data_IF_322792654849
#
_entry.id   IF_322792654849
#
_cell.length_a   1.000
_cell.length_b   1.000
_cell.length_c   1.000
_cell.angle_alpha   90.00
_cell.angle_beta   90.00
_cell.angle_gamma   90.00
#
_symmetry.space_group_name_H-M   'P 1'
#
loop_
_entity.id
_entity.type
_entity.pdbx_description
1 polymer ?
#
# COMPACT_ATOMS: atom_id res chain seq x y z
N UNK A 1 -5.85 22.32 8.81
CA UNK A 1 -7.18 21.21 8.70
C UNK A 1 -7.63 21.01 7.45
N UNK A 2 -7.40 19.65 7.16
CA UNK A 2 -8.46 19.45 6.15
C UNK A 2 -9.76 19.00 6.49
N UNK A 3 -10.28 19.40 7.13
CA UNK A 3 -11.66 19.09 7.46
C UNK A 3 -12.62 20.28 6.74
N UNK A 4 -13.86 19.71 5.69
CA UNK A 4 -14.50 20.53 5.24
C UNK A 4 -15.46 20.94 6.86
N UNK A 5 -15.14 22.54 6.48
CA UNK A 5 -15.83 23.35 7.87
C UNK A 5 -16.91 23.94 6.77
N UNK A 6 -18.06 23.76 7.55
CA UNK A 6 -19.04 24.59 7.09
C UNK A 6 -19.29 26.05 7.51
N UNK A 7 -17.91 26.49 6.49
CA UNK A 7 -17.72 27.86 6.65
C UNK A 7 -18.57 29.13 6.55
N UNK A 8 -18.91 30.42 7.06
CA UNK A 8 -20.01 31.66 6.36
C UNK A 8 -19.07 31.82 5.35
N UNK A 9 -20.08 32.24 4.37
CA UNK A 9 -20.02 32.49 3.18
C UNK A 9 -18.47 33.68 2.65
N UNK A 10 -18.47 34.40 3.43
CA UNK A 10 -17.29 35.30 3.39
C UNK A 10 -15.68 34.76 3.91
N UNK A 11 -15.94 33.94 4.56
CA UNK A 11 -14.82 32.96 4.45
C UNK A 11 -13.76 31.70 3.84
N UNK A 12 -12.58 31.98 3.21
CA UNK A 12 -12.24 31.13 2.57
C UNK A 12 -10.80 30.64 3.18
N UNK A 13 -11.24 29.06 2.95
CA UNK A 13 -10.19 28.13 3.66
C UNK A 13 -9.62 27.38 2.42
N UNK A 14 -7.82 28.29 2.65
CA UNK A 14 -6.62 27.83 1.58
C UNK A 14 -6.10 26.78 2.71
N UNK A 15 -6.63 25.47 2.42
CA UNK A 15 -6.13 23.90 2.70
C UNK A 15 -6.40 23.55 1.41
N UNK A 16 -5.33 22.19 1.00
CA UNK A 16 -5.41 21.25 -0.02
C UNK A 16 -7.10 19.98 1.04
N UNK A 17 -7.61 19.74 0.39
CA UNK A 17 -8.79 19.23 0.98
C UNK A 17 -8.70 17.64 0.51
N UNK A 18 -9.02 16.38 1.10
CA UNK A 18 -9.55 15.68 0.48
C UNK A 18 -9.90 15.26 -0.43
N UNK A 19 -10.76 15.63 -1.50
CA UNK A 19 -11.16 15.73 -2.48
C UNK A 19 -9.98 16.26 -3.84
N UNK A 20 -9.16 17.25 -3.70
CA UNK A 20 -8.22 17.50 -4.47
C UNK A 20 -7.43 16.85 -4.48
N UNK A 21 -6.56 16.07 -3.02
CA UNK A 21 -6.08 15.28 -3.49
C UNK A 21 -6.16 13.63 -3.94
N UNK A 22 -7.56 13.45 -3.83
CA UNK A 22 -7.45 12.38 -4.77
C UNK A 22 -8.16 12.62 -5.92
N UNK A 23 -8.67 13.58 -5.95
CA UNK A 23 -8.86 14.05 -7.67
C UNK A 23 -6.86 14.08 -8.60
N UNK A 24 -6.04 14.61 -7.59
CA UNK A 24 -4.44 14.61 -8.19
C UNK A 24 -3.62 12.84 -7.85
N UNK A 25 -4.15 12.18 -7.48
CA UNK A 25 -4.25 10.82 -7.09
C UNK A 25 -4.77 9.86 -8.38
N UNK A 26 -6.03 10.40 -8.62
CA UNK A 26 -6.51 9.85 -9.86
C UNK A 26 -5.74 10.20 -11.18
N UNK A 27 -5.68 11.46 -11.27
CA UNK A 27 -4.47 12.19 -12.63
C UNK A 27 -3.51 11.20 -13.01
N UNK A 28 -2.82 11.01 -11.78
CA UNK A 28 -1.49 10.37 -11.17
C UNK A 28 -1.66 8.87 -11.92
N UNK A 29 -2.74 7.84 -11.58
CA UNK A 29 -3.55 6.65 -11.57
C UNK A 29 -3.23 6.80 -13.55
N UNK A 30 -4.42 7.67 -13.52
CA UNK A 30 -4.84 7.33 -15.25
C UNK A 30 -3.21 8.11 -15.94
N UNK A 31 -2.87 8.65 -15.76
CA UNK A 31 -1.41 8.96 -16.66
C UNK A 31 -0.59 7.50 -17.09
N UNK A 32 -0.56 6.93 -15.41
CA UNK A 32 0.30 5.98 -15.59
C UNK A 32 -0.16 3.76 -15.75
N UNK A 33 -1.39 4.36 -16.72
CA UNK A 33 -2.26 3.25 -16.80
C UNK A 33 -2.62 2.25 -16.00
N UNK A 34 -2.54 2.79 -14.48
CA UNK A 34 -2.85 1.45 -13.01
C UNK A 34 -4.42 1.78 -12.75
N UNK A 35 -4.60 0.29 -13.09
CA UNK A 35 -5.88 -0.17 -13.48
C UNK A 35 -6.49 -0.75 -11.46
N UNK A 36 -5.42 -1.04 -11.04
CA UNK A 36 -5.62 -2.24 -9.72
C UNK A 36 -5.23 -1.40 -8.38
N UNK A 37 -5.78 -0.42 -7.99
CA UNK A 37 -4.97 0.14 -6.87
C UNK A 37 -5.95 -0.03 -5.66
N UNK A 38 -5.15 -0.30 -4.39
CA UNK A 38 -5.90 -0.50 -3.05
C UNK A 38 -5.73 0.65 -2.23
N UNK A 39 -6.42 0.80 -1.25
CA UNK A 39 -6.84 1.95 -0.43
C UNK A 39 -6.31 1.26 1.04
N UNK A 40 -5.28 1.42 1.11
CA UNK A 40 -5.60 1.46 3.41
C UNK A 40 -6.24 2.30 3.69
N UNK A 41 -6.69 2.00 4.68
CA UNK A 41 -7.50 3.04 5.61
C UNK A 41 -7.31 3.04 6.73
N UNK A 42 -6.64 3.58 7.83
CA UNK A 42 -6.82 3.53 9.06
C UNK A 42 -8.17 3.75 10.16
N UNK A 43 -8.52 2.56 10.94
CA UNK A 43 -9.64 3.09 11.51
C UNK A 43 -9.65 3.73 12.45
N UNK A 44 -9.71 5.35 12.13
CA UNK A 44 -9.71 6.66 12.83
C UNK A 44 -10.67 7.80 12.26
N UNK A 45 -10.62 8.92 13.54
CA UNK A 45 -11.50 9.67 13.47
C UNK A 45 -11.48 10.10 11.77
N UNK A 46 -10.61 10.45 11.05
CA UNK A 46 -10.69 11.63 9.79
C UNK A 46 -10.76 10.12 8.52
N UNK A 47 -10.93 8.44 8.96
CA UNK A 47 -11.89 8.14 7.88
C UNK A 47 -12.52 8.16 7.25
N UNK A 48 -13.84 9.20 7.78
CA UNK A 48 -14.87 9.91 6.70
C UNK A 48 -14.31 10.89 5.96
N UNK A 49 -13.51 11.78 5.88
CA UNK A 49 -12.97 12.64 5.33
C UNK A 49 -12.25 11.95 3.86
N UNK A 50 -11.57 10.91 4.07
CA UNK A 50 -10.87 10.32 3.18
C UNK A 50 -12.35 9.91 2.23
N UNK A 51 -12.98 8.66 2.70
CA UNK A 51 -13.96 8.53 2.47
C UNK A 51 -15.05 9.02 1.61
N UNK A 52 -15.17 10.73 1.81
CA UNK A 52 -15.66 11.41 1.06
C UNK A 52 -14.93 11.87 0.11
N UNK A 53 -13.08 12.26 0.02
CA UNK A 53 -12.48 12.38 -0.88
C UNK A 53 -12.68 11.43 -2.08
N UNK A 54 -12.67 9.73 -1.60
CA UNK A 54 -12.82 9.24 -2.84
C UNK A 54 -13.78 9.40 -3.52
N UNK A 55 -15.22 9.09 -2.73
CA UNK A 55 -16.35 9.60 -2.95
C UNK A 55 -16.94 10.85 -4.47
N UNK A 56 -16.15 11.98 -3.71
CA UNK A 56 -16.60 12.98 -4.15
C UNK A 56 -15.53 12.99 -5.54
N UNK A 57 -14.56 12.80 -5.75
CA UNK A 57 -13.84 12.32 -7.03
C UNK A 57 -13.88 11.21 -7.87
N UNK A 58 -14.84 10.55 -7.40
CA UNK A 58 -14.73 9.04 -8.55
C UNK A 58 -13.78 8.26 -8.95
N UNK A 59 -12.64 8.44 -8.32
CA UNK A 59 -11.67 8.25 -8.26
C UNK A 59 -11.72 6.61 -8.15
N UNK A 60 -11.22 5.41 -9.36
CA UNK A 60 -11.52 4.33 -9.43
C UNK A 60 -10.62 3.33 -8.41
N UNK A 61 -11.16 2.85 -7.82
CA UNK A 61 -10.34 1.30 -6.49
C UNK A 61 -11.10 0.42 -6.78
N UNK A 62 -9.75 -0.14 -6.84
CA UNK A 62 -9.95 -1.75 -7.11
C UNK A 62 -10.65 -2.50 -5.49
N UNK A 63 -9.89 -2.22 -4.50
CA UNK A 63 -10.54 -2.78 -3.38
C UNK A 63 -9.87 -1.53 -1.97
N UNK A 64 -10.99 -1.15 -1.02
CA UNK A 64 -10.33 -0.37 0.35
C UNK A 64 -10.55 -1.46 1.16
N UNK A 65 -9.69 -1.03 2.30
CA UNK A 65 -9.30 -1.75 3.31
C UNK A 65 -8.97 -0.75 4.53
N UNK A 66 -9.91 -1.16 5.78
CA UNK A 66 -9.66 -0.73 6.51
C UNK A 66 -8.82 -1.66 7.60
N UNK A 67 -7.99 -0.71 8.29
CA UNK A 67 -6.80 -1.92 9.42
C UNK A 67 -6.72 -0.90 10.97
N UNK A 68 -6.62 -2.00 11.61
CA UNK A 68 -6.07 -1.48 13.00
C UNK A 68 -4.94 -1.24 13.16
N UNK A 69 -4.89 0.07 13.49
CA UNK A 69 -3.47 0.62 14.29
C UNK A 69 -2.88 -0.07 15.40
N UNK A 70 -2.91 -1.05 16.07
CA UNK A 70 -2.69 -2.02 16.27
C UNK A 70 -1.44 -2.79 16.06
N UNK A 71 -0.44 -2.97 16.08
CA UNK A 71 0.84 -3.88 15.10
C UNK A 71 0.56 -5.15 15.42
N UNK A 72 0.01 -5.98 16.02
CA UNK A 72 -0.40 -7.09 15.82
C UNK A 72 -1.17 -7.71 14.93
N UNK A 73 -2.34 -6.75 15.13
CA UNK A 73 -3.33 -6.83 13.97
C UNK A 73 -3.10 -5.95 12.64
N UNK A 74 -2.21 -5.01 12.59
CA UNK A 74 -2.19 -4.57 11.00
C UNK A 74 -1.43 -5.66 10.50
N UNK A 75 -0.16 -6.06 10.99
CA UNK A 75 0.39 -7.30 10.27
C UNK A 75 -0.44 -8.25 9.71
N UNK A 76 -1.34 -9.14 10.54
CA UNK A 76 -1.82 -10.01 10.13
C UNK A 76 -3.19 -9.49 8.92
N UNK A 77 -3.63 -8.23 9.22
CA UNK A 77 -4.43 -7.94 7.97
C UNK A 77 -3.25 -7.58 6.96
N UNK A 78 -2.31 -6.68 6.73
CA UNK A 78 -1.38 -6.81 5.54
C UNK A 78 -1.08 -7.98 5.21
N UNK A 79 -0.85 -9.52 5.98
CA UNK A 79 -0.52 -10.58 5.30
C UNK A 79 -1.72 -11.32 4.58
N UNK A 80 -3.01 -11.04 4.86
CA UNK A 80 -4.04 -11.22 4.50
C UNK A 80 -4.07 -10.28 3.15
N UNK A 81 -4.20 -9.37 3.04
CA UNK A 81 -4.78 -8.29 2.07
C UNK A 81 -3.62 -8.99 0.73
N UNK A 82 -1.94 -9.12 1.21
CA UNK A 82 -0.64 -9.84 -0.10
C UNK A 82 -0.43 -10.73 -0.39
N UNK A 83 -1.90 -11.51 0.61
CA UNK A 83 -1.73 -13.45 0.63
C UNK A 83 -0.48 -13.84 0.65
N UNK A 84 -0.09 -13.18 1.65
CA UNK A 84 1.70 -13.33 1.95
C UNK A 84 1.98 -15.21 2.15
N UNK A 85 0.74 -15.54 3.73
CA UNK A 85 0.96 -16.87 4.02
C UNK A 85 1.05 -17.91 2.52
N UNK A 86 -0.03 -17.88 1.63
CA UNK A 86 0.13 -18.76 0.62
C UNK A 86 1.21 -18.58 -0.72
N UNK A 87 1.78 -17.28 -0.41
CA UNK A 87 2.91 -17.00 -1.70
C UNK A 87 3.69 -17.50 -0.57
N UNK A 88 4.18 -17.93 0.44
CA UNK A 88 4.99 -18.27 1.04
C UNK A 88 5.56 -19.85 0.99
N UNK A 89 4.17 -20.35 1.04
CA UNK A 89 3.96 -22.08 0.84
C UNK A 89 4.64 -22.18 -0.58
N UNK A 90 3.33 -21.22 -1.73
CA UNK A 90 4.21 -21.49 -2.84
C UNK A 90 5.48 -21.70 -2.87
N UNK A 91 6.58 -20.68 -2.84
CA UNK A 91 7.96 -20.50 -2.86
C UNK A 91 8.43 -22.10 -2.15
N UNK A 92 8.30 -22.60 -0.53
CA UNK A 92 8.54 -23.33 -0.19
C UNK A 92 7.99 -24.96 -1.18
N UNK A 93 6.85 -24.67 -1.44
CA UNK A 93 6.72 -26.17 -2.62
C UNK A 93 7.08 -26.31 -3.91
N UNK A 94 7.73 -24.82 -4.71
CA UNK A 94 8.41 -24.74 -5.15
C UNK A 94 10.01 -25.66 -5.38
N UNK A 95 10.27 -25.32 -4.61
CA UNK A 95 11.61 -25.29 -3.90
C UNK A 95 11.95 -26.66 -3.86
N UNK A 96 11.02 -27.56 -3.07
CA UNK A 96 10.42 -28.90 -2.85
C UNK A 96 10.45 -29.89 -4.32
N UNK A 97 9.59 -29.21 -4.75
CA UNK A 97 9.26 -29.37 -6.20
C UNK A 97 10.42 -30.16 -7.17
N UNK A 98 11.52 -28.73 -7.04
CA UNK A 98 12.61 -28.75 -7.51
C UNK A 98 13.90 -29.54 -7.25
N UNK A 99 13.81 -29.97 -5.97
CA UNK A 99 14.96 -30.82 -5.16
C UNK A 99 14.38 -32.08 -5.47
N UNK A 100 13.33 -32.62 -5.68
CA UNK A 100 12.58 -33.90 -5.88
C UNK A 100 12.95 -34.35 -7.95
N UNK A 101 13.17 -33.25 -8.50
CA UNK A 101 13.05 -33.25 -9.76
C UNK A 101 14.49 -33.52 -10.71
N UNK A 102 14.31 -34.04 -11.70
CA UNK A 102 15.84 -34.38 -12.34
C UNK A 102 16.13 -33.48 -13.51
N UNK A 103 15.96 -32.19 -13.41
CA UNK A 103 16.36 -31.32 -14.09
C UNK A 103 17.76 -30.85 -13.74
N UNK A 104 18.46 -30.32 -14.90
CA UNK A 104 19.57 -30.18 -14.74
C UNK A 104 20.50 -29.50 -14.31
N UNK A 105 19.73 -28.16 -14.21
CA UNK A 105 19.27 -26.65 -14.23
C UNK A 105 18.83 -26.63 -12.49
N UNK A 106 18.40 -27.82 -11.65
CA UNK A 106 17.79 -27.38 -10.61
C UNK A 106 18.46 -26.82 -9.41
N UNK A 107 19.71 -27.15 -9.50
CA UNK A 107 20.16 -26.12 -8.21
C UNK A 107 20.42 -24.86 -8.30
N UNK A 108 20.72 -24.22 -10.00
CA UNK A 108 20.78 -22.74 -10.39
C UNK A 108 19.44 -22.22 -10.08
N UNK A 109 18.60 -22.95 -10.31
CA UNK A 109 17.17 -22.12 -10.26
C UNK A 109 16.30 -22.05 -8.53
N UNK A 110 16.81 -23.42 -7.72
CA UNK A 110 17.02 -23.07 -6.36
C UNK A 110 17.41 -21.92 -5.52
N UNK A 111 18.43 -22.32 -5.94
CA UNK A 111 19.84 -21.07 -5.47
C UNK A 111 18.89 -19.60 -5.57
N UNK A 112 18.37 -19.62 -6.78
CA UNK A 112 17.57 -18.24 -7.16
C UNK A 112 15.94 -18.09 -6.57
N UNK A 113 15.53 -18.87 -6.16
CA UNK A 113 14.40 -18.94 -5.30
C UNK A 113 14.56 -19.09 -3.85
N UNK A 114 15.87 -19.48 -3.33
CA UNK A 114 16.26 -18.99 -1.96
C UNK A 114 16.44 -17.51 -1.54
N UNK A 115 16.63 -16.86 -2.90
CA UNK A 115 17.09 -15.32 -2.76
C UNK A 115 15.80 -14.41 -2.49
N UNK A 116 14.76 -15.47 -2.36
CA UNK A 116 13.27 -14.60 -2.61
C UNK A 116 12.56 -14.87 -1.42
N UNK A 117 11.53 -14.15 -0.90
CA UNK A 117 11.24 -14.40 0.55
C UNK A 117 9.25 -14.57 -0.08
N UNK A 118 8.84 -14.50 -1.40
CA UNK A 118 7.58 -15.05 -1.69
C UNK A 118 8.07 -15.61 -3.13
N UNK A 119 6.46 -16.50 -3.26
CA UNK A 119 6.36 -16.83 -4.64
C UNK A 119 5.23 -16.34 -5.22
N UNK A 120 4.89 -15.67 -6.11
CA UNK A 120 3.62 -15.21 -6.53
C UNK A 120 3.61 -13.73 -6.64
N UNK A 121 2.34 -13.72 -7.62
CA UNK A 121 2.23 -12.10 -8.11
C UNK A 121 1.10 -11.49 -7.31
N UNK A 122 1.18 -9.93 -6.71
CA UNK A 122 -0.42 -9.07 -6.07
C UNK A 122 -1.00 -9.15 -7.15
N UNK A 123 -2.32 -8.91 -6.92
CA UNK A 123 -3.09 -8.91 -7.17
C UNK A 123 -3.80 -7.28 -7.37
N UNK A 124 -2.77 -6.48 -7.00
CA UNK A 124 -2.88 -4.85 -7.24
C UNK A 124 -1.71 -4.43 -7.57
N UNK A 125 -1.85 -3.02 -8.53
CA UNK A 125 -0.31 -2.50 -8.99
C UNK A 125 0.57 -1.09 -8.09
N UNK A 126 -1.09 -0.67 -7.54
CA UNK A 126 -0.62 0.42 -6.68
C UNK A 126 -1.06 0.38 -5.32
N UNK A 127 -0.79 1.20 -4.14
CA UNK A 127 -1.57 1.20 -3.09
C UNK A 127 -1.14 2.31 -2.32
N UNK A 128 -2.68 2.81 -2.02
CA UNK A 128 -2.57 4.22 -1.48
C UNK A 128 -2.87 4.09 -0.25
N UNK A 129 -1.97 5.09 0.99
CA UNK A 129 -1.81 4.77 2.26
C UNK A 129 -2.17 6.01 2.93
N UNK A 130 -3.78 5.86 3.55
CA UNK A 130 -4.07 7.03 4.27
C UNK A 130 -3.82 7.34 5.40
N UNK A 131 -2.62 7.42 5.69
CA UNK A 131 -2.30 7.25 7.01
C UNK A 131 -0.77 8.25 7.43
N UNK A 132 -0.50 8.93 8.30
CA UNK A 132 0.66 9.56 8.67
C UNK A 132 1.56 9.28 9.82
N UNK A 133 2.79 9.98 10.08
CA UNK A 133 3.73 9.77 11.26
C UNK A 133 4.15 8.52 11.52
N UNK A 134 3.98 8.04 12.78
CA UNK A 134 4.53 6.78 13.14
C UNK A 134 3.78 5.26 12.50
N UNK A 135 2.41 5.45 12.35
CA UNK A 135 1.03 4.29 11.66
C UNK A 135 1.20 4.09 10.34
N UNK A 136 1.84 5.11 9.26
CA UNK A 136 2.13 5.16 8.42
C UNK A 136 3.74 4.21 7.98
N UNK A 137 4.72 4.23 9.00
CA UNK A 137 5.46 3.72 9.02
C UNK A 137 4.86 2.17 9.51
N UNK A 138 4.28 2.12 10.27
CA UNK A 138 4.00 1.07 10.52
C UNK A 138 3.75 0.17 9.69
N UNK A 139 3.16 0.71 8.53
CA UNK A 139 1.65 -0.20 7.66
C UNK A 139 3.10 -0.11 6.24
N UNK A 140 4.03 0.58 6.09
CA UNK A 140 4.75 0.34 5.33
C UNK A 140 5.76 -0.44 5.53
N UNK A 141 6.11 -0.72 6.53
CA UNK A 141 7.09 -1.95 6.96
C UNK A 141 5.76 -3.16 7.20
N UNK A 142 5.29 -3.32 7.22
CA UNK A 142 3.90 -4.43 7.15
C UNK A 142 3.75 -4.63 5.88
N UNK A 143 3.75 -4.40 5.00
CA UNK A 143 3.47 -3.97 3.69
C UNK A 143 5.18 -4.47 2.97
N UNK A 144 6.74 -4.21 3.14
CA UNK A 144 7.79 -4.83 3.45
C UNK A 144 8.28 -5.79 3.73
N UNK A 145 7.55 -6.40 5.04
CA UNK A 145 7.65 -7.47 5.38
C UNK A 145 6.78 -8.44 4.68
N UNK A 146 5.94 -8.45 3.84
CA UNK A 146 5.05 -9.22 3.05
C UNK A 146 5.52 -9.39 1.80
N UNK A 147 6.91 -8.78 1.10
CA UNK A 147 7.01 -8.79 -0.29
C UNK A 147 6.42 -7.85 -0.94
N UNK A 148 5.66 -6.65 -0.55
CA UNK A 148 5.16 -5.45 -1.05
C UNK A 148 6.02 -4.23 -0.81
N UNK A 149 6.85 -3.58 -2.09
CA UNK A 149 7.81 -2.85 -1.75
C UNK A 149 7.80 -1.73 -2.98
N UNK A 150 8.12 -0.20 -2.68
CA UNK A 150 8.31 0.52 -4.03
C UNK A 150 8.76 0.31 -5.06
N UNK A 151 9.35 -1.16 -5.12
CA UNK A 151 10.18 -1.31 -6.34
C UNK A 151 9.67 -2.28 -6.99
N UNK A 152 8.23 -2.67 -6.36
CA UNK A 152 7.32 -3.37 -7.11
C UNK A 152 5.75 -3.05 -7.68
N UNK A 153 5.65 -2.07 -6.77
CA UNK A 153 4.50 -1.57 -6.74
C UNK A 153 4.59 0.12 -6.39
N UNK A 154 3.70 0.49 -7.12
CA UNK A 154 3.37 2.60 -6.73
C UNK A 154 2.66 2.16 -5.24
N UNK A 155 3.61 3.42 -4.15
CA UNK A 155 3.14 3.79 -2.99
C UNK A 155 3.27 5.30 -2.88
N UNK A 156 1.97 5.96 -2.18
CA UNK A 156 1.01 6.55 -2.97
C UNK A 156 0.40 6.81 -1.32
N UNK A 157 0.94 8.16 -1.08
CA UNK A 157 0.67 8.56 0.64
C UNK A 157 -0.48 10.31 0.23
N UNK A 158 -0.95 9.91 1.37
CA UNK A 158 -1.98 12.00 1.38
C UNK A 158 -0.81 12.76 1.77
N UNK A 159 -0.12 13.87 1.32
CA UNK A 159 -0.06 14.65 1.86
C UNK A 159 -0.77 15.69 2.81
N UNK A 160 -0.99 15.02 4.13
CA UNK A 160 -1.54 16.27 5.14
C UNK A 160 -0.25 16.43 6.19
N UNK A 161 0.24 15.36 6.39
CA UNK A 161 1.86 15.99 7.20
C UNK A 161 2.90 15.49 6.61
N UNK A 162 3.48 16.10 6.59
CA UNK A 162 5.27 15.60 5.75
C UNK A 162 5.99 15.42 6.92
N UNK A 163 6.63 13.83 7.08
CA UNK A 163 7.68 14.16 8.15
C UNK A 163 8.51 13.90 7.43
N UNK A 164 9.89 14.85 7.59
CA UNK A 164 11.15 14.51 7.44
C UNK A 164 11.89 13.32 7.54
N UNK A 165 11.32 12.55 8.62
CA UNK A 165 12.36 11.39 9.17
C UNK A 165 11.76 10.25 8.04
N UNK A 166 10.76 9.96 7.31
CA UNK A 166 10.24 9.38 6.14
C UNK A 166 11.37 9.30 5.05
N UNK A 167 11.86 10.37 4.86
CA UNK A 167 12.64 10.61 3.51
C UNK A 167 14.16 9.41 3.97
N UNK A 168 14.50 9.55 5.07
CA UNK A 168 15.73 8.50 5.43
C UNK A 168 15.10 7.39 5.73
N UNK A 169 13.99 6.65 5.71
CA UNK A 169 13.69 5.36 5.77
C UNK A 169 13.91 4.74 3.68
N UNK A 170 15.15 4.26 3.57
CA UNK A 170 15.66 4.17 2.15
C UNK A 170 14.56 3.28 1.71
N UNK A 171 14.06 1.90 2.16
CA UNK A 171 13.22 0.91 1.64
C UNK A 171 12.19 1.34 1.59
N UNK A 172 11.68 2.21 1.76
CA UNK A 172 10.38 2.84 1.55
C UNK A 172 10.14 4.05 0.29
N UNK A 173 11.18 4.38 -0.10
CA UNK A 173 11.54 5.24 -0.94
C UNK A 173 11.35 4.90 -2.62
N UNK A 174 10.52 5.17 -3.71
CA UNK A 174 10.30 6.55 -3.45
C UNK A 174 8.63 6.12 -2.82
N UNK A 175 8.16 7.54 -2.01
CA UNK A 175 7.01 7.38 -1.59
C UNK A 175 6.11 8.93 -2.47
#
# INVERSE_FOLDING_TARGET
>A
TNKTLDLPKNVISAGINSTSQMNTIKKFLETNNINKTIFLTPIQDYEFEVKKGIKDSRIKIFKNYEYSTEPTKLTKQIEEITNYRNKKQNLEDEILRLKKSNLSNKEMRIKKLEQRYTLGGLNFDAVVIADFDESLKSVTTSLLYTDVSPTNKYFITLNQWFDKSLLNEVDIQPL
#
